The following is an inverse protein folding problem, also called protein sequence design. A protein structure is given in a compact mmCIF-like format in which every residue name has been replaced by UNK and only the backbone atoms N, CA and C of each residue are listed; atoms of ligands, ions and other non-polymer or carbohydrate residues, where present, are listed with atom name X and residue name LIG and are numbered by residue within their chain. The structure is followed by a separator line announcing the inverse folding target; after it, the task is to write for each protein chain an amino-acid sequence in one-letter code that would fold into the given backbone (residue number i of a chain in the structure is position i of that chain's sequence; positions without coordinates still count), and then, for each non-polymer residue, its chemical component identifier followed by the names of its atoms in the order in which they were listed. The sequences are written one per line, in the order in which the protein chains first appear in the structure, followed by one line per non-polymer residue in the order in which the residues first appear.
data_IF_924589758025
#
_entry.id   IF_924589758025
#
_cell.length_a   1.000
_cell.length_b   1.000
_cell.length_c   1.000
_cell.angle_alpha   90.00
_cell.angle_beta   90.00
_cell.angle_gamma   90.00
#
_symmetry.space_group_name_H-M   'P 1'
#
loop_
_entity.id
_entity.type
_entity.pdbx_description
1 polymer ?
#
# COMPACT_ATOMS: atom_id res chain seq x y z
N UNK A 1 -10.27 -64.39 0.21
CA UNK A 1 -10.38 -63.06 1.13
C UNK A 1 -9.42 -61.84 0.51
N UNK A 2 -9.76 -61.20 -0.13
CA UNK A 2 -9.24 -60.00 -0.46
C UNK A 2 -9.92 -58.43 0.29
N UNK A 3 -9.09 -58.18 0.60
CA UNK A 3 -8.98 -57.02 1.28
C UNK A 3 -8.66 -55.84 0.53
N UNK A 4 -10.27 -54.61 0.29
CA UNK A 4 -9.64 -54.05 -0.20
C UNK A 4 -8.75 -52.65 0.65
N UNK A 5 -7.59 -51.86 0.46
CA UNK A 5 -7.48 -50.98 1.07
C UNK A 5 -7.58 -49.61 1.02
N UNK A 6 -8.48 -48.74 1.32
CA UNK A 6 -9.02 -47.33 1.05
C UNK A 6 -8.07 -46.74 1.11
N UNK A 7 -7.38 -45.90 0.41
CA UNK A 7 -6.60 -44.79 0.70
C UNK A 7 -7.76 -43.49 1.25
N UNK A 8 -7.25 -43.30 1.78
CA UNK A 8 -8.36 -42.02 2.70
C UNK A 8 -7.02 -40.69 2.31
N UNK A 9 -7.93 -39.56 1.20
CA UNK A 9 -7.18 -38.48 1.14
C UNK A 9 -7.71 -37.48 2.37
N UNK A 10 -6.76 -36.96 2.86
CA UNK A 10 -6.85 -36.13 3.79
C UNK A 10 -6.58 -34.76 3.07
N UNK A 11 -7.56 -34.21 2.96
CA UNK A 11 -8.57 -32.75 2.56
C UNK A 11 -7.54 -31.83 3.35
N UNK A 12 -6.59 -31.29 3.42
CA UNK A 12 -5.86 -30.19 4.26
C UNK A 12 -7.18 -29.11 4.77
N UNK A 13 -7.22 -29.06 6.17
CA UNK A 13 -8.28 -27.59 5.88
C UNK A 13 -8.01 -26.23 5.34
N UNK A 14 -8.44 -25.77 4.14
CA UNK A 14 -8.22 -24.40 3.68
C UNK A 14 -8.65 -23.15 4.57
N UNK A 15 -7.79 -23.24 5.29
CA UNK A 15 -8.11 -21.65 6.18
C UNK A 15 -8.15 -20.72 5.37
N UNK A 16 -9.24 -20.13 5.98
CA UNK A 16 -10.17 -18.88 5.00
C UNK A 16 -9.54 -17.98 5.72
N UNK A 17 -8.67 -16.83 5.02
CA UNK A 17 -7.74 -15.68 5.42
C UNK A 17 -8.47 -15.06 6.11
N UNK A 18 -8.01 -14.85 7.48
CA UNK A 18 -9.08 -13.84 8.28
C UNK A 18 -8.69 -11.85 8.27
N UNK A 19 -10.13 -11.50 8.24
CA UNK A 19 -10.00 -9.71 7.78
C UNK A 19 -8.30 -9.63 8.21
N UNK A 20 -7.68 -8.43 7.35
CA UNK A 20 -6.81 -7.67 7.32
C UNK A 20 -7.42 -6.66 6.94
N UNK A 21 -7.06 -5.41 7.83
CA UNK A 21 -6.85 -3.78 8.06
C UNK A 21 -6.64 -2.91 8.53
N UNK A 22 -5.74 -2.34 7.77
CA UNK A 22 -4.82 -1.11 8.04
C UNK A 22 -5.65 0.07 8.06
N UNK A 23 -5.86 0.76 9.40
CA UNK A 23 -6.62 1.90 9.58
C UNK A 23 -5.74 3.12 9.39
N UNK A 24 -5.88 3.36 8.12
CA UNK A 24 -5.79 4.86 7.58
C UNK A 24 -7.10 6.07 7.15
N UNK A 25 -6.43 7.07 7.66
CA UNK A 25 -7.48 7.94 7.16
C UNK A 25 -7.62 8.23 6.04
N UNK A 26 -8.82 8.44 5.03
CA UNK A 26 -8.76 8.56 3.68
C UNK A 26 -8.56 9.95 3.48
N UNK A 27 -7.79 10.60 2.67
CA UNK A 27 -7.74 11.96 2.06
C UNK A 27 -7.83 12.05 0.81
N UNK A 28 -8.48 13.29 0.79
CA UNK A 28 -9.45 13.51 -0.22
C UNK A 28 -8.16 14.59 -1.32
N UNK A 29 -7.63 13.80 -2.93
CA UNK A 29 -7.00 15.36 -3.63
C UNK A 29 -7.61 16.49 -3.96
N UNK A 30 -8.91 16.47 -3.81
CA UNK A 30 -9.94 17.64 -3.84
C UNK A 30 -10.30 18.48 -2.12
N UNK A 31 -9.55 18.15 -1.28
CA UNK A 31 -9.48 19.08 -0.58
C UNK A 31 -9.24 20.55 -0.50
N UNK A 32 -10.04 21.39 -0.24
CA UNK A 32 -9.67 23.02 -0.81
C UNK A 32 -8.28 23.12 0.12
N UNK A 33 -7.82 22.78 1.28
CA UNK A 33 -6.29 23.39 1.55
C UNK A 33 -5.17 23.04 0.16
N UNK A 34 -5.51 22.03 -0.57
CA UNK A 34 -4.10 22.01 -1.71
C UNK A 34 -4.57 21.65 -2.95
N UNK A 35 -6.07 21.32 -3.16
CA UNK A 35 -6.36 21.09 -4.36
C UNK A 35 -6.46 22.33 -5.67
N UNK A 36 -6.50 23.29 -5.33
CA UNK A 36 -5.86 24.72 -6.16
C UNK A 36 -4.45 24.63 -6.04
N UNK A 37 -3.69 23.92 -5.58
CA UNK A 37 -2.02 24.08 -6.26
C UNK A 37 -2.22 23.30 -7.93
N UNK A 38 -0.85 24.25 -8.40
CA UNK A 38 -0.76 23.04 -9.66
C UNK A 38 0.58 22.11 -9.55
N UNK A 39 -0.05 21.49 -10.18
CA UNK A 39 0.37 19.27 -10.02
C UNK A 39 2.05 19.66 -10.95
N UNK A 40 2.60 19.41 -10.52
CA UNK A 40 4.37 19.16 -10.77
C UNK A 40 4.57 20.18 -11.68
N UNK A 41 5.04 20.51 -13.06
CA UNK A 41 5.52 21.57 -13.75
C UNK A 41 4.49 22.16 -14.97
N UNK A 42 3.16 21.36 -14.57
CA UNK A 42 1.78 21.32 -15.49
C UNK A 42 1.48 22.57 -15.30
N UNK A 43 0.83 23.52 -16.28
CA UNK A 43 0.51 24.96 -16.61
C UNK A 43 -1.13 24.92 -16.10
N UNK A 44 -1.63 23.81 -16.19
CA UNK A 44 -2.99 23.46 -16.36
C UNK A 44 -3.70 22.57 -15.65
N UNK A 45 -2.63 21.48 -14.87
CA UNK A 45 -3.38 20.67 -13.89
C UNK A 45 -3.07 21.04 -12.55
N UNK A 46 -3.61 20.71 -11.72
CA UNK A 46 -3.74 20.91 -9.98
C UNK A 46 -3.88 19.64 -9.33
N UNK A 47 -3.49 19.57 -8.16
CA UNK A 47 -3.73 18.59 -7.01
C UNK A 47 -5.30 18.04 -7.15
N UNK A 48 -6.25 18.86 -7.19
CA UNK A 48 -7.38 18.11 -7.36
C UNK A 48 -8.15 18.02 -8.31
N UNK A 49 -7.44 17.87 -9.59
CA UNK A 49 -7.50 17.60 -10.81
C UNK A 49 -6.78 15.84 -11.38
N UNK A 50 -5.29 15.77 -11.05
CA UNK A 50 -4.69 15.22 -11.52
C UNK A 50 -3.74 14.33 -10.35
N UNK A 51 -3.90 14.64 -8.88
CA UNK A 51 -3.11 14.60 -7.71
C UNK A 51 -3.81 13.53 -7.11
N UNK A 52 -4.13 11.77 -7.95
CA UNK A 52 -4.88 10.91 -7.31
C UNK A 52 -3.20 10.24 -6.98
N UNK A 53 -2.22 9.89 -7.35
CA UNK A 53 -1.10 9.28 -7.23
C UNK A 53 -0.07 9.83 -5.83
N UNK A 54 -0.23 10.96 -5.61
CA UNK A 54 0.50 11.78 -4.99
C UNK A 54 -0.27 12.19 -3.32
N UNK A 55 -1.76 11.89 -3.53
CA UNK A 55 -2.79 11.81 -2.63
C UNK A 55 -2.54 10.60 -1.94
N UNK A 56 -2.48 9.22 -2.89
CA UNK A 56 -2.28 8.11 -1.94
C UNK A 56 -1.08 7.96 -1.25
N UNK A 57 0.02 8.16 -2.07
CA UNK A 57 1.38 8.36 -1.52
C UNK A 57 1.52 8.73 0.11
N UNK A 58 0.95 9.70 0.10
CA UNK A 58 0.57 11.01 1.03
C UNK A 58 -0.45 10.10 2.05
N UNK A 59 -0.67 9.51 1.97
CA UNK A 59 -1.96 8.31 2.81
C UNK A 59 -0.55 7.24 3.46
N UNK A 60 0.02 6.61 2.96
CA UNK A 60 0.70 5.66 3.01
C UNK A 60 2.14 6.34 3.58
N UNK A 61 2.57 7.34 3.68
CA UNK A 61 3.74 8.40 3.75
C UNK A 61 3.62 8.66 5.47
N UNK A 62 2.31 8.72 5.98
CA UNK A 62 1.34 8.91 7.23
C UNK A 62 1.46 7.61 8.28
N UNK A 63 1.06 6.96 7.13
CA UNK A 63 1.14 5.12 8.22
C UNK A 63 2.47 4.61 8.26
N UNK A 64 3.51 5.15 7.81
CA UNK A 64 4.66 5.23 8.31
C UNK A 64 5.36 6.40 8.94
N UNK A 65 4.63 6.70 9.49
CA UNK A 65 4.64 8.04 10.67
C UNK A 65 5.74 9.13 9.81
N UNK A 66 5.49 9.49 8.33
CA UNK A 66 6.06 10.38 7.86
C UNK A 66 5.03 11.54 7.88
N UNK A 67 5.61 12.89 8.31
CA UNK A 67 4.41 14.27 8.83
C UNK A 67 4.65 14.79 7.47
N UNK A 68 3.46 14.57 6.44
CA UNK A 68 3.22 15.08 5.42
C UNK A 68 1.93 15.57 5.00
N UNK A 69 1.46 16.25 4.04
CA UNK A 69 0.53 16.59 3.20
C UNK A 69 0.56 16.51 1.93
N UNK A 70 -0.70 16.49 0.98
CA UNK A 70 0.05 16.39 -0.87
C UNK A 70 0.40 17.62 -1.31
N UNK A 71 0.00 18.70 -0.10
CA UNK A 71 0.52 20.03 -0.99
C UNK A 71 2.14 20.23 -0.76
N UNK A 72 2.26 20.07 0.24
CA UNK A 72 3.90 19.73 1.15
C UNK A 72 4.95 18.55 0.06
N UNK A 73 3.96 17.61 -0.21
CA UNK A 73 5.08 16.77 -0.82
C UNK A 73 5.25 17.02 -2.82
N UNK A 74 3.91 17.72 -2.98
CA UNK A 74 3.68 18.47 -4.00
C UNK A 74 5.19 19.25 -4.27
N UNK A 75 5.05 20.06 -3.72
CA UNK A 75 5.89 20.89 -3.57
C UNK A 75 7.55 20.67 -3.67
N UNK A 76 7.53 19.68 -2.52
CA UNK A 76 9.27 18.63 -2.90
C UNK A 76 9.69 18.35 -4.05
N UNK A 77 8.47 17.27 -4.58
CA UNK A 77 8.69 16.30 -6.35
C UNK A 77 8.96 17.59 -6.76
N UNK A 78 8.29 18.78 -7.62
CA UNK A 78 8.40 19.79 -8.21
C UNK A 78 9.73 20.70 -8.00
N UNK A 79 10.32 20.93 -6.61
CA UNK A 79 11.76 21.07 -6.53
C UNK A 79 12.53 20.24 -6.61
N UNK A 80 12.93 18.99 -6.62
CA UNK A 80 13.63 17.62 -6.52
C UNK A 80 13.68 16.64 -8.26
N UNK A 81 12.76 16.99 -8.66
CA UNK A 81 12.88 16.44 -10.11
C UNK A 81 12.23 14.93 -9.82
N UNK A 82 11.24 15.19 -8.89
CA UNK A 82 10.20 14.21 -8.45
C UNK A 82 8.95 14.05 -9.33
N UNK A 83 9.11 14.78 -10.87
CA UNK A 83 7.86 13.78 -11.97
C UNK A 83 8.92 14.09 -13.13
N UNK A 84 8.68 13.03 -13.80
CA UNK A 84 8.52 13.35 -15.29
C UNK A 84 7.58 14.24 -16.23
N UNK A 85 7.85 13.53 -17.80
CA UNK A 85 6.59 14.37 -18.99
C UNK A 85 5.14 14.21 -17.99
N UNK A 86 4.24 15.19 -18.12
CA UNK A 86 2.98 14.71 -17.66
C UNK A 86 2.88 14.15 -16.09
N UNK A 87 3.46 15.03 -15.41
CA UNK A 87 3.70 14.80 -14.14
C UNK A 87 3.57 13.52 -13.91
N UNK A 88 3.79 12.40 -14.10
CA UNK A 88 4.49 11.56 -14.03
C UNK A 88 5.03 11.30 -12.97
N UNK A 89 4.89 10.55 -11.56
CA UNK A 89 5.81 10.29 -10.29
C UNK A 89 6.71 9.54 -10.50
N UNK A 90 7.93 9.83 -10.24
CA UNK A 90 9.24 9.36 -10.00
C UNK A 90 8.55 8.22 -8.50
N UNK A 91 8.30 7.12 -8.75
CA UNK A 91 8.10 6.36 -7.41
C UNK A 91 9.44 6.20 -6.56
N UNK A 92 10.59 6.37 -7.32
CA UNK A 92 11.97 6.25 -6.33
C UNK A 92 12.29 7.66 -5.65
N UNK A 93 11.63 8.31 -6.39
CA UNK A 93 11.62 10.12 -5.32
C UNK A 93 10.96 9.98 -3.80
N UNK A 94 10.21 8.48 -3.80
CA UNK A 94 9.61 8.83 -2.51
C UNK A 94 10.78 8.04 -1.06
N UNK A 95 12.15 7.52 -1.89
CA UNK A 95 13.14 6.73 -1.33
C UNK A 95 13.84 7.89 -0.95
N UNK A 96 13.82 8.96 -1.79
CA UNK A 96 14.94 10.19 -1.43
C UNK A 96 14.26 11.16 -0.68
N UNK A 97 12.58 11.71 -0.47
CA UNK A 97 12.15 11.56 0.02
C UNK A 97 11.85 11.69 1.63
N UNK A 98 11.93 10.50 1.97
CA UNK A 98 11.67 9.98 3.09
C UNK A 98 13.25 9.49 4.51
N UNK A 99 14.10 10.27 2.91
CA UNK A 99 15.44 9.71 3.73
C UNK A 99 16.26 8.56 3.76
N UNK A 100 15.32 7.44 2.78
CA UNK A 100 15.27 6.24 2.84
C UNK A 100 14.67 5.27 4.12
N UNK A 101 13.57 6.25 5.04
CA UNK A 101 12.88 5.31 5.96
C UNK A 101 11.80 4.40 5.22
N UNK A 102 11.70 4.92 4.29
CA UNK A 102 10.59 4.13 3.32
C UNK A 102 11.38 3.79 1.88
N UNK A 103 11.39 3.07 0.92
CA UNK A 103 11.98 2.72 -0.08
C UNK A 103 10.76 1.99 -1.07
N UNK A 104 10.85 2.57 -2.23
CA UNK A 104 10.39 1.61 -3.20
C UNK A 104 10.86 0.47 -3.19
N UNK A 105 9.72 -0.72 -3.47
CA UNK A 105 10.50 -2.17 -3.69
C UNK A 105 10.12 -2.39 -5.01
N UNK A 106 8.70 -1.84 -5.90
CA UNK A 106 8.63 -2.28 -6.95
C UNK A 106 7.33 -2.05 -7.55
N UNK A 107 7.37 -2.27 -8.84
CA UNK A 107 6.02 -2.14 -9.99
C UNK A 107 6.07 -3.62 -10.42
N UNK A 108 4.89 -3.69 -10.17
CA UNK A 108 4.13 -5.13 -10.52
C UNK A 108 2.81 -5.05 -11.31
N UNK A 109 2.47 -5.85 -12.02
CA UNK A 109 1.30 -6.14 -12.67
C UNK A 109 -0.21 -6.40 -11.31
N UNK A 110 -1.15 -6.29 -12.03
CA UNK A 110 -2.16 -7.15 -10.95
C UNK A 110 -1.81 -8.26 -10.01
N UNK A 111 -1.05 -8.11 -9.03
CA UNK A 111 -0.61 -9.67 -8.35
C UNK A 111 -1.45 -9.49 -7.17
N UNK A 112 -2.85 -10.31 -7.27
CA UNK A 112 -3.62 -10.10 -5.63
C UNK A 112 -2.92 -11.12 -4.98
N UNK A 113 -1.96 -12.09 -5.13
CA UNK A 113 -1.41 -12.60 -4.10
C UNK A 113 0.04 -11.77 -3.23
N UNK A 114 0.58 -10.83 -4.32
CA UNK A 114 1.34 -10.13 -3.53
C UNK A 114 0.55 -8.83 -2.92
N UNK A 115 -0.11 -8.29 -3.24
CA UNK A 115 -1.07 -7.55 -2.44
C UNK A 115 -1.67 -7.92 -0.71
N UNK A 116 -1.62 -9.18 -1.13
CA UNK A 116 -1.93 -9.70 0.36
C UNK A 116 -1.34 -9.91 1.10
N UNK A 117 0.17 -10.52 0.77
CA UNK A 117 1.32 -10.37 1.39
C UNK A 117 1.78 -8.68 2.11
N UNK A 118 1.73 -7.83 1.18
CA UNK A 118 2.42 -6.65 1.44
C UNK A 118 0.97 -6.45 2.49
N UNK A 119 -0.64 -6.25 2.60
CA UNK A 119 -1.43 -5.85 3.70
C UNK A 119 -1.21 -7.05 4.99
N UNK A 120 -0.67 -8.20 4.73
CA UNK A 120 -0.03 -9.27 5.89
C UNK A 120 0.36 -8.20 6.47
N UNK A 121 2.02 -7.97 6.33
CA UNK A 121 2.61 -7.41 6.31
C UNK A 121 2.49 -5.73 6.88
N UNK A 122 1.50 -5.30 7.02
CA UNK A 122 0.94 -3.95 7.59
C UNK A 122 1.82 -3.07 6.57
N UNK A 123 1.80 -3.72 5.03
CA UNK A 123 1.97 -2.63 4.18
C UNK A 123 1.01 -2.66 2.96
N UNK A 124 0.69 -0.67 2.90
CA UNK A 124 -0.21 -0.46 2.02
C UNK A 124 0.44 -0.52 0.74
N UNK A 125 -0.64 -0.57 0.04
CA UNK A 125 -0.48 -1.36 -1.97
C UNK A 125 -0.70 0.28 -2.30
N UNK A 126 0.04 1.12 -3.43
CA UNK A 126 -0.45 1.88 -4.00
C UNK A 126 -0.58 0.93 -5.64
N UNK A 127 -2.73 1.11 -5.72
CA UNK A 127 -2.92 0.45 -7.24
C UNK A 127 -3.30 1.49 -8.07
N UNK A 128 -2.84 1.11 -9.51
CA UNK A 128 -3.19 1.90 -10.45
C UNK A 128 -4.72 1.65 -10.67
N UNK A 129 -5.84 1.73 -11.42
CA UNK A 129 -7.03 1.52 -11.78
C UNK A 129 -7.45 2.35 -12.85
N UNK A 130 -8.38 2.03 -13.34
CA UNK A 130 -9.40 3.45 -14.13
C UNK A 130 -10.65 4.04 -13.66
N UNK A 131 -10.47 5.07 -13.80
CA UNK A 131 -11.71 6.11 -13.15
C UNK A 131 -11.73 7.12 -14.40
N UNK A 132 -13.66 6.46 -14.99
CA UNK A 132 -13.91 7.54 -16.34
C UNK A 132 -13.02 7.21 -17.48
N UNK A 133 -12.38 6.36 -17.77
CA UNK A 133 -11.58 5.97 -18.52
C UNK A 133 -9.94 6.45 -18.62
N UNK A 134 -9.85 6.78 -17.35
CA UNK A 134 -8.20 8.00 -17.23
C UNK A 134 -8.21 7.16 -16.30
N UNK A 135 -6.49 7.19 -16.36
CA UNK A 135 -5.53 6.89 -14.97
C UNK A 135 -5.92 7.32 -13.89
N UNK A 136 -6.11 6.16 -12.88
CA UNK A 136 -6.30 6.82 -11.45
C UNK A 136 -5.68 5.87 -10.23
N UNK A 137 -5.39 6.39 -9.00
CA UNK A 137 -4.43 5.94 -8.11
C UNK A 137 -4.98 5.67 -6.86
N UNK A 138 -5.11 4.28 -6.38
CA UNK A 138 -6.09 4.54 -5.12
C UNK A 138 -4.51 3.69 -4.07
N UNK A 139 -5.14 3.88 -2.85
CA UNK A 139 -4.24 2.99 -1.86
C UNK A 139 -5.15 1.91 -1.26
N UNK A 140 -4.61 0.80 -1.37
CA UNK A 140 -5.50 -0.75 -0.50
C UNK A 140 -4.57 -0.71 0.58
N UNK A 141 -5.78 -0.52 1.74
CA UNK A 141 -5.69 -0.67 3.31
C UNK A 141 -5.70 -2.19 3.78
N UNK A 142 -6.62 -3.01 2.71
CA UNK A 142 -6.68 -4.24 3.73
C UNK A 142 -7.54 -5.37 2.98
N UNK A 143 -8.10 -6.14 3.35
CA UNK A 143 -8.97 -7.21 2.16
C UNK A 143 -10.00 -8.25 3.63
N UNK A 144 -10.91 -8.37 2.93
CA UNK A 144 -11.85 -9.00 3.82
C UNK A 144 -11.89 -10.55 3.81
N UNK A 145 -12.08 -11.66 4.76
CA UNK A 145 -12.22 -12.99 4.51
C UNK A 145 -13.27 -13.39 3.44
N UNK A 146 -14.14 -12.80 3.20
CA UNK A 146 -15.08 -12.88 1.80
C UNK A 146 -14.47 -12.78 0.08
N UNK A 147 -12.74 -12.19 0.71
CA UNK A 147 -12.34 -11.80 -0.52
C UNK A 147 -11.89 -10.73 -1.39
N UNK A 148 -12.84 -9.56 -0.25
CA UNK A 148 -12.98 -8.46 -1.30
C UNK A 148 -11.94 -7.42 -0.61
N UNK A 149 -11.25 -6.73 -1.38
CA UNK A 149 -10.14 -5.65 -1.08
C UNK A 149 -10.89 -4.29 -0.79
N UNK A 150 -9.95 -3.25 0.37
CA UNK A 150 -10.43 -2.32 0.92
C UNK A 150 -9.62 -1.26 0.56
N UNK A 151 -10.26 -0.43 -0.07
CA UNK A 151 -8.95 0.79 -0.47
C UNK A 151 -9.80 2.01 0.53
N UNK A 152 -7.93 3.30 0.11
CA UNK A 152 -9.12 4.40 0.57
C UNK A 152 -8.67 4.90 -0.93
N UNK A 153 -9.37 6.30 -1.65
CA UNK A 153 -10.03 6.87 -2.71
C UNK A 153 -9.71 8.31 -2.64
N UNK A 154 -7.96 8.42 -3.22
CA UNK A 154 -8.02 9.97 -3.34
C UNK A 154 -9.51 10.69 -4.22
N UNK A 155 -10.29 10.62 -5.16
CA UNK A 155 -10.82 11.38 -6.05
C UNK A 155 -12.43 11.32 -5.00
N UNK A 156 -12.36 10.16 -4.07
CA UNK A 156 -14.09 10.36 -3.30
C UNK A 156 -13.37 11.21 -1.93
N UNK A 157 -12.36 10.71 -1.59
CA UNK A 157 -12.37 10.97 -0.13
C UNK A 157 -11.92 9.89 0.92
N UNK A 158 -12.98 8.81 0.44
CA UNK A 158 -13.60 7.80 1.62
C UNK A 158 -12.59 6.60 1.19
N UNK A 159 -13.11 5.73 2.38
CA UNK A 159 -12.75 4.35 1.99
C UNK A 159 -13.85 3.22 2.03
N UNK A 160 -13.79 2.40 0.69
CA UNK A 160 -14.67 1.45 0.39
C UNK A 160 -14.30 0.49 0.20
N UNK A 161 -14.72 -0.89 0.21
CA UNK A 161 -14.37 -2.53 -1.06
C UNK A 161 -13.66 -1.63 -2.23
N UNK A 162 -13.07 -2.38 -2.90
CA UNK A 162 -12.54 -2.23 -3.97
C UNK A 162 -13.67 -2.39 -5.12
N UNK A 163 -14.43 -3.73 -4.96
CA UNK A 163 -15.40 -4.16 -6.10
C UNK A 163 -16.80 -3.22 -5.99
N UNK A 164 -16.71 -2.37 -5.01
CA UNK A 164 -18.16 -1.60 -4.98
C UNK A 164 -17.96 -0.48 -6.07
N UNK A 165 -16.63 -0.18 -6.42
CA UNK A 165 -16.16 1.03 -7.52
C UNK A 165 -15.63 0.43 -8.50
N UNK A 166 -14.57 -0.67 -8.61
CA UNK A 166 -14.18 -0.81 -9.94
C UNK A 166 -14.03 -2.40 -10.17
N UNK A 167 -15.26 -2.91 -9.42
CA UNK A 167 -15.53 -4.39 -9.90
C UNK A 167 -14.30 -5.82 -9.73
N UNK A 168 -14.04 -6.46 -10.60
CA UNK A 168 -13.28 -7.90 -10.26
C UNK A 168 -12.23 -7.31 -9.85
N UNK A 169 -11.15 -7.06 -8.90
CA UNK A 169 -9.90 -7.08 -8.51
C UNK A 169 -8.64 -7.24 -9.58
N UNK A 170 -9.18 -8.61 -9.96
CA UNK A 170 -8.23 -9.40 -11.14
C UNK A 170 -8.52 -8.52 -12.72
N UNK A 171 -9.37 -7.52 -12.96
CA UNK A 171 -9.47 -6.75 -13.95
C UNK A 171 -9.49 -5.14 -13.74
N UNK A 172 -9.77 -4.76 -12.85
CA UNK A 172 -9.88 -3.49 -11.87
C UNK A 172 -8.65 -2.73 -11.89
N UNK A 173 -7.49 -3.73 -11.49
CA UNK A 173 -6.43 -3.27 -11.23
C UNK A 173 -5.51 -3.39 -12.27
N UNK A 174 -4.64 -2.33 -12.16
CA UNK A 174 -3.78 -2.11 -13.89
C UNK A 174 -2.16 -2.60 -13.31
N UNK A 175 -1.88 -2.08 -12.40
CA UNK A 175 -0.59 -2.42 -11.73
C UNK A 175 -0.54 -1.94 -10.25
N UNK A 176 0.94 -2.01 -9.53
CA UNK A 176 0.90 -2.07 -8.38
C UNK A 176 2.31 -1.44 -8.30
N UNK A 177 2.34 -0.46 -7.02
CA UNK A 177 3.41 0.21 -6.46
C UNK A 177 3.57 -0.23 -4.49
N UNK A 178 4.29 -1.01 -5.01
CA UNK A 178 4.69 -1.57 -3.20
C UNK A 178 6.16 -1.05 -2.76
N UNK A 179 6.24 -0.73 -1.23
CA UNK A 179 7.18 0.48 -0.68
C UNK A 179 7.57 -0.58 0.50
N UNK A 180 9.18 -0.32 0.77
CA UNK A 180 9.29 -1.62 2.20
C UNK A 180 9.72 -0.37 3.08
N UNK A 181 9.41 -0.05 4.50
CA UNK A 181 9.60 0.62 5.44
C UNK A 181 11.26 0.38 5.65
N UNK A 182 12.51 1.18 5.68
CA UNK A 182 13.46 0.70 6.83
C UNK A 182 13.27 -0.33 8.15
N UNK A 183 14.05 -1.42 8.07
CA UNK A 183 13.47 -2.36 9.28
C UNK A 183 13.50 -1.06 10.26
N UNK A 184 12.94 -0.82 11.10
CA UNK A 184 13.00 -0.13 12.31
C UNK A 184 13.98 -0.83 13.56
N UNK A 185 14.63 0.06 13.25
CA UNK A 185 15.87 -0.33 14.05
C UNK A 185 15.44 -0.24 15.57
N UNK A 186 16.05 -1.73 15.92
CA UNK A 186 14.46 -1.87 17.55
C UNK A 186 15.60 -1.18 18.30
N UNK A 187 13.95 -0.49 18.93
CA UNK A 187 13.90 0.87 19.64
C UNK A 187 15.42 0.37 20.83
N UNK A 188 16.03 1.40 20.98
CA UNK A 188 17.02 0.62 22.44
C UNK A 188 16.35 0.31 23.65
N UNK A 189 15.26 -0.09 24.19
CA UNK A 189 15.17 -1.02 24.98
C UNK A 189 14.44 -2.54 24.27
N UNK A 190 14.65 -2.62 23.51
CA UNK A 190 14.13 -4.07 23.43
C UNK A 190 15.51 -5.35 22.83
N UNK A 191 16.58 -4.79 22.43
CA UNK A 191 17.35 -5.23 22.91
C UNK A 191 18.03 -6.68 23.81
N UNK A 192 16.86 -5.89 25.33
CA UNK A 192 17.53 -6.48 26.60
C UNK A 192 16.61 -8.00 26.39
N UNK A 193 15.23 -8.31 25.92
CA UNK A 193 13.90 -8.87 25.18
C UNK A 193 14.83 -10.38 24.43
N UNK A 194 15.48 -9.56 23.39
CA UNK A 194 16.19 -10.74 22.44
C UNK A 194 16.99 -11.77 23.08
N UNK A 195 17.65 -11.53 24.21
CA UNK A 195 19.00 -11.98 24.15
C UNK A 195 18.05 -12.96 25.51
N UNK A 196 17.17 -12.55 25.80
CA UNK A 196 16.16 -13.92 26.87
C UNK A 196 15.87 -14.97 25.72
N UNK A 197 15.04 -14.33 24.94
CA UNK A 197 14.42 -15.50 24.13
C UNK A 197 15.14 -16.16 23.28
N UNK A 198 16.50 -16.06 23.14
CA UNK A 198 17.54 -17.16 22.49
C UNK A 198 17.96 -18.48 23.52
N UNK A 199 17.88 -17.57 24.90
CA UNK A 199 18.62 -18.69 26.01
C UNK A 199 17.65 -19.75 26.30
N UNK A 200 16.23 -19.35 26.71
CA UNK A 200 15.04 -20.53 26.63
C UNK A 200 15.34 -21.35 25.73
N UNK A 201 15.30 -21.01 23.98
CA UNK A 201 15.22 -22.02 23.02
C UNK A 201 16.51 -22.83 23.50
N UNK A 202 17.36 -22.93 23.53
CA UNK A 202 19.09 -23.76 23.88
C UNK A 202 18.81 -24.67 25.00
N UNK A 203 18.19 -24.74 26.21
CA UNK A 203 17.58 -25.09 27.01
C UNK A 203 16.42 -26.12 27.06
N UNK A 204 15.77 -26.04 26.20
CA UNK A 204 14.91 -27.16 26.15
C UNK A 204 15.06 -28.46 25.10
N UNK A 205 16.31 -28.31 24.37
CA UNK A 205 17.06 -29.23 23.51
C UNK A 205 18.25 -30.47 23.69
N UNK A 206 18.27 -30.23 25.13
CA UNK A 206 18.99 -31.47 25.87
C UNK A 206 17.97 -32.49 27.01
#
# INVERSE_FOLDING_TARGET
MAGAIALGILAAPVVAAADNSITIPPMSQGDPAWAGAPLGASGTDTIGSEGCAITAVTMMLRHYGIETDPASFNAWLGATGGYVRWDLLVWDAITTYTGGRVSFSGWFGPDLGLIQRELDSGRPVVAEVQLGGNQHFVLMTGYTSAGGFLINDPWFGDSVQFSDRYGDPASGILSIRTFMPADAAPRRGERDGWLANAVAAVHLAQ
#
